data_IF_025574308310
#
_entry.id   IF_025574308310
#
_cell.length_a   1.000
_cell.length_b   1.000
_cell.length_c   1.000
_cell.angle_alpha   90.00
_cell.angle_beta   90.00
_cell.angle_gamma   90.00
#
_symmetry.space_group_name_H-M   'P 1'
#
loop_
_entity.id
_entity.type
_entity.pdbx_description
1 polymer ?
#
# COMPACT_ATOMS: atom_id res chain seq x y z
N UNK A 1 -6.78 -10.54 16.51
CA UNK A 1 -5.54 -11.58 15.66
C UNK A 1 -4.66 -10.33 14.78
N UNK A 2 -5.77 -10.28 13.45
CA UNK A 2 -5.60 -9.29 12.18
C UNK A 2 -5.45 -7.58 13.14
N UNK A 3 -5.63 -7.64 13.72
CA UNK A 3 -5.77 -5.86 14.58
C UNK A 3 -4.56 -5.79 15.05
N UNK A 4 -4.07 -6.59 15.68
CA UNK A 4 -3.04 -7.48 16.65
C UNK A 4 -1.54 -7.45 15.88
N UNK A 5 -1.79 -7.82 14.65
CA UNK A 5 -0.52 -8.34 13.99
C UNK A 5 0.48 -7.35 13.99
N UNK A 6 0.66 -6.31 14.78
CA UNK A 6 1.27 -5.44 14.67
C UNK A 6 0.96 -3.93 13.38
N UNK A 7 1.96 -3.22 13.32
CA UNK A 7 2.45 -2.17 12.17
C UNK A 7 2.07 -0.80 12.87
N UNK A 8 3.07 0.21 12.09
CA UNK A 8 3.37 1.45 12.41
C UNK A 8 1.83 1.81 12.53
N UNK A 9 0.86 1.64 11.81
CA UNK A 9 -0.52 2.56 11.65
C UNK A 9 -0.36 4.00 11.42
N UNK A 10 0.45 4.13 10.43
CA UNK A 10 1.27 5.36 9.23
C UNK A 10 -0.42 6.22 8.91
N UNK A 11 -0.92 5.23 7.88
CA UNK A 11 -2.05 6.26 7.14
C UNK A 11 -3.35 6.45 8.22
N UNK A 12 -3.96 6.00 9.42
CA UNK A 12 -4.10 6.55 9.89
C UNK A 12 -3.99 7.32 11.13
N UNK A 13 -2.61 7.01 11.24
CA UNK A 13 -1.86 8.23 12.02
C UNK A 13 -2.33 9.84 11.43
N UNK A 14 -1.72 9.70 10.01
CA UNK A 14 -1.39 11.15 9.15
C UNK A 14 -3.31 11.21 8.92
N UNK A 15 -4.51 10.55 8.82
CA UNK A 15 -5.72 11.14 9.09
C UNK A 15 -5.92 11.98 10.13
N UNK A 16 -5.72 11.48 11.29
CA UNK A 16 -5.36 12.24 12.65
C UNK A 16 -4.51 13.11 13.14
N UNK A 17 -3.44 13.38 12.41
CA UNK A 17 -2.57 14.40 12.80
C UNK A 17 -2.42 15.38 11.53
N UNK A 18 -3.49 15.47 10.47
CA UNK A 18 -3.54 16.32 9.25
C UNK A 18 -4.90 16.68 10.39
N UNK A 19 -6.03 16.04 10.62
CA UNK A 19 -6.89 16.73 11.14
C UNK A 19 -6.88 17.31 12.81
N UNK A 20 -5.85 17.07 13.39
CA UNK A 20 -5.64 18.12 14.09
C UNK A 20 -4.84 19.32 13.91
N UNK A 21 -3.49 19.05 13.02
CA UNK A 21 -3.52 20.61 12.74
C UNK A 21 -4.43 21.59 12.42
N UNK A 22 -5.24 20.75 11.38
CA UNK A 22 -6.14 21.75 10.81
C UNK A 22 -7.37 22.06 11.80
N UNK A 23 -6.98 21.97 12.64
CA UNK A 23 -7.95 22.34 14.64
C UNK A 23 -9.43 21.55 14.03
N UNK A 24 -9.50 20.42 13.77
CA UNK A 24 -10.56 20.03 13.24
C UNK A 24 -11.29 19.20 14.87
N UNK A 25 -12.26 19.85 15.22
CA UNK A 25 -13.17 19.61 16.30
C UNK A 25 -14.25 18.18 16.38
N UNK A 26 -14.38 18.11 15.18
CA UNK A 26 -15.39 16.84 14.92
C UNK A 26 -15.13 15.52 15.59
N UNK A 27 -15.80 14.55 15.12
CA UNK A 27 -15.60 13.20 15.80
C UNK A 27 -15.31 12.23 14.61
N UNK A 28 -15.62 12.78 13.04
CA UNK A 28 -15.67 12.19 12.22
C UNK A 28 -14.18 11.77 11.34
N UNK A 29 -13.23 12.26 12.06
CA UNK A 29 -11.57 11.78 11.71
C UNK A 29 -11.39 10.79 12.45
N UNK A 30 -12.14 10.29 13.55
CA UNK A 30 -11.65 9.03 14.14
C UNK A 30 -11.95 8.01 13.17
N UNK A 31 -13.67 7.65 12.26
CA UNK A 31 -14.24 7.05 11.30
C UNK A 31 -12.82 6.98 10.50
N UNK A 32 -12.57 8.06 10.21
CA UNK A 32 -12.33 8.55 8.87
C UNK A 32 -11.03 7.65 8.73
N UNK A 33 -10.18 7.63 9.76
CA UNK A 33 -8.99 6.88 10.05
C UNK A 33 -9.30 5.55 10.00
N UNK A 34 -10.41 4.96 10.51
CA UNK A 34 -10.64 3.49 10.75
C UNK A 34 -11.21 2.92 9.08
N UNK A 35 -11.82 4.12 8.48
CA UNK A 35 -11.82 3.43 7.62
C UNK A 35 -10.87 3.38 6.32
N UNK A 36 -9.38 3.81 6.32
CA UNK A 36 -8.56 4.09 6.02
C UNK A 36 -7.86 2.50 6.04
N UNK A 37 -7.36 2.00 7.80
CA UNK A 37 -7.17 1.31 8.02
C UNK A 37 -7.78 0.00 7.95
N UNK A 38 -9.33 -0.06 7.44
CA UNK A 38 -9.92 -1.33 7.08
C UNK A 38 -9.75 -1.45 5.74
N UNK A 39 -9.68 -0.84 5.20
CA UNK A 39 -9.16 -0.43 3.15
C UNK A 39 -7.50 -0.85 3.28
N UNK A 40 -6.74 -0.64 3.94
CA UNK A 40 -5.50 -1.02 4.35
C UNK A 40 -5.55 -2.25 4.95
N UNK A 41 -6.20 -2.81 5.65
CA UNK A 41 -6.08 -4.22 6.05
C UNK A 41 -6.70 -5.33 5.21
N UNK A 42 -7.71 -5.21 4.84
CA UNK A 42 -8.39 -5.83 3.37
C UNK A 42 -7.47 -5.93 2.51
N UNK A 43 -6.67 -4.92 1.58
CA UNK A 43 -6.11 -5.38 0.68
C UNK A 43 -4.65 -5.95 1.19
N UNK A 44 -4.18 -5.65 2.48
CA UNK A 44 -3.22 -7.05 2.91
C UNK A 44 -3.66 -8.34 3.03
N UNK A 45 -4.73 -8.58 3.48
CA UNK A 45 -5.78 -9.58 3.38
C UNK A 45 -6.02 -10.53 2.39
N UNK A 46 -6.24 -9.38 0.93
CA UNK A 46 -5.56 -9.94 -0.28
C UNK A 46 -4.76 -10.35 -0.70
N UNK A 47 -3.78 -9.42 -0.60
CA UNK A 47 -2.41 -9.81 -1.13
C UNK A 47 -1.72 -11.46 -0.43
N UNK A 48 -2.05 -11.05 0.88
CA UNK A 48 -1.23 -12.38 1.35
C UNK A 48 -1.89 -13.76 0.76
N UNK A 49 -3.08 -13.73 0.13
CA UNK A 49 -3.53 -14.92 -0.77
C UNK A 49 -2.92 -14.85 -2.11
N UNK A 50 -2.95 -13.40 -2.59
CA UNK A 50 -2.17 -13.74 -4.60
C UNK A 50 -0.57 -13.59 -4.33
N UNK A 51 0.24 -13.33 -3.06
CA UNK A 51 1.68 -13.61 -3.15
C UNK A 51 1.89 -15.24 -2.72
N UNK A 52 0.75 -15.94 -2.02
CA UNK A 52 0.83 -16.99 -1.14
C UNK A 52 2.03 -16.84 0.23
N UNK A 53 1.90 -15.60 0.59
CA UNK A 53 2.66 -15.09 1.74
C UNK A 53 2.26 -15.95 3.12
N UNK A 54 3.13 -16.48 3.43
CA UNK A 54 3.01 -17.57 5.23
C UNK A 54 3.09 -16.27 6.11
N UNK A 55 4.17 -15.54 6.02
CA UNK A 55 4.89 -15.00 7.06
C UNK A 55 4.27 -13.26 7.21
N UNK A 56 3.75 -12.65 7.58
CA UNK A 56 3.94 -11.17 7.73
C UNK A 56 4.46 -10.44 9.28
N UNK A 57 5.20 -9.66 8.67
CA UNK A 57 6.02 -9.21 10.28
C UNK A 57 6.10 -10.15 11.25
N UNK A 58 6.78 -11.29 10.98
CA UNK A 58 7.03 -12.14 11.84
C UNK A 58 5.79 -13.07 12.59
N UNK A 59 4.47 -13.14 12.19
CA UNK A 59 3.56 -13.77 12.37
C UNK A 59 3.30 -14.60 11.08
N UNK A 60 2.57 -15.73 11.39
CA UNK A 60 1.63 -16.73 10.14
C UNK A 60 0.48 -15.65 9.95
N UNK A 61 0.48 -15.62 8.48
CA UNK A 61 -0.52 -14.93 7.44
C UNK A 61 -2.05 -15.72 7.66
N UNK A 62 -2.90 -14.27 7.80
CA UNK A 62 -4.43 -15.27 8.21
C UNK A 62 -4.78 -16.19 6.98
N UNK A 63 -4.19 -16.25 5.89
CA UNK A 63 -4.44 -17.42 4.92
C UNK A 63 -4.09 -18.46 5.19
N UNK A 64 -2.43 -18.99 5.81
CA UNK A 64 -1.93 -19.90 6.07
C UNK A 64 -2.46 -20.21 7.38
N UNK A 65 -3.20 -19.71 8.27
CA UNK A 65 -3.41 -20.10 9.19
C UNK A 65 -4.55 -20.93 9.33
N UNK A 66 -5.83 -19.92 8.70
CA UNK A 66 -7.01 -20.65 8.17
C UNK A 66 -7.60 -21.09 7.28
N UNK A 67 -7.33 -20.26 6.34
CA UNK A 67 -7.62 -20.69 4.44
C UNK A 67 -7.37 -19.50 3.36
N UNK A 68 -7.02 -19.13 2.18
CA UNK A 68 -7.23 -18.58 1.86
C UNK A 68 -8.70 -17.92 1.31
N UNK A 69 -9.47 -19.24 1.49
CA UNK A 69 -11.41 -18.58 1.51
C UNK A 69 -11.71 -17.49 2.42
N UNK A 70 -10.86 -18.23 3.93
CA UNK A 70 -10.80 -17.30 5.06
C UNK A 70 -10.68 -15.65 5.16
N UNK A 71 -9.53 -15.84 4.56
CA UNK A 71 -8.86 -14.50 4.59
C UNK A 71 -9.30 -13.49 3.20
N UNK A 72 -9.64 -14.46 2.16
CA UNK A 72 -10.49 -13.18 1.37
C UNK A 72 -11.55 -12.85 1.77
N UNK A 73 -12.74 -13.51 2.75
CA UNK A 73 -13.84 -12.98 2.95
C UNK A 73 -13.99 -12.19 3.94
N UNK A 74 -12.69 -12.35 5.15
CA UNK A 74 -12.54 -10.64 5.94
C UNK A 74 -12.09 -10.09 5.47
N UNK A 75 -11.49 -9.91 4.51
CA UNK A 75 -11.08 -8.68 3.49
C UNK A 75 -11.92 -8.40 3.25
N UNK A 76 -13.51 -9.11 2.21
CA UNK A 76 -14.57 -8.46 2.06
C UNK A 76 -15.53 -7.71 2.71
N UNK A 77 -15.41 -8.64 3.90
CA UNK A 77 -16.02 -7.98 5.15
C UNK A 77 -15.38 -6.92 5.89
N UNK A 78 -14.62 -6.95 5.86
CA UNK A 78 -13.55 -5.01 6.06
C UNK A 78 -13.77 -4.11 4.73
N UNK A 79 -13.36 -4.97 3.81
CA UNK A 79 -13.61 -3.61 2.50
C UNK A 79 -15.32 -3.68 2.59
N UNK A 80 -16.67 -3.71 2.53
CA UNK A 80 -17.58 -3.71 3.07
C UNK A 80 -18.39 -2.38 4.05
N UNK A 81 -17.41 -3.41 5.38
CA UNK A 81 -17.55 -2.08 6.42
C UNK A 81 -17.04 -0.87 6.67
N UNK A 82 -16.05 -0.67 5.29
CA UNK A 82 -15.10 0.57 5.05
C UNK A 82 -16.26 1.19 4.53
N UNK A 83 -17.24 0.78 3.26
CA UNK A 83 -18.01 1.44 2.75
C UNK A 83 -19.00 2.02 3.36
N UNK A 84 -19.98 1.05 4.39
CA UNK A 84 -20.72 1.43 5.48
C UNK A 84 -20.29 3.45 6.42
N UNK A 85 -19.14 3.16 6.89
CA UNK A 85 -18.42 4.40 7.66
C UNK A 85 -18.12 4.84 6.52
N UNK A 86 -17.65 5.36 5.28
CA UNK A 86 -17.95 6.21 4.26
C UNK A 86 -19.52 7.11 4.28
N UNK A 87 -20.56 6.00 4.11
CA UNK A 87 -22.10 6.59 4.09
C UNK A 87 -22.06 6.98 5.70
N UNK A 88 -21.80 6.74 6.75
CA UNK A 88 -21.90 7.38 7.58
C UNK A 88 -20.90 8.95 8.14
N UNK A 89 -19.72 9.33 7.38
CA UNK A 89 -19.52 10.46 7.35
C UNK A 89 -19.76 11.12 6.97
N UNK A 90 -20.89 10.98 5.97
CA UNK A 90 -21.85 11.55 5.33
C UNK A 90 -21.18 12.57 4.40
N UNK A 91 -20.32 12.35 3.19
CA UNK A 91 -19.45 13.76 2.73
C UNK A 91 -19.30 12.70 1.27
N UNK A 92 -20.12 13.19 0.72
CA UNK A 92 -19.52 12.51 -1.08
C UNK A 92 -18.47 13.01 -2.01
N UNK A 93 -17.80 14.38 -1.29
CA UNK A 93 -16.32 14.36 -2.07
C UNK A 93 -15.06 13.09 -1.17
N UNK A 94 -15.81 12.97 -0.23
CA UNK A 94 -14.61 11.80 0.54
C UNK A 94 -14.84 10.75 0.18
N UNK A 95 -16.18 10.37 -0.26
CA UNK A 95 -16.77 9.24 -0.50
C UNK A 95 -15.87 9.24 -2.21
N UNK A 96 -16.25 10.02 -2.76
CA UNK A 96 -15.89 10.03 -4.22
C UNK A 96 -14.37 9.48 -4.09
N UNK A 97 -13.30 10.71 -3.53
CA UNK A 97 -11.97 10.27 -3.37
C UNK A 97 -11.83 8.89 -2.73
N UNK A 98 -12.34 8.21 -2.12
CA UNK A 98 -11.64 7.01 -1.17
C UNK A 98 -12.16 5.47 -2.17
N UNK A 99 -13.34 6.04 -2.75
CA UNK A 99 -13.91 4.87 -3.78
C UNK A 99 -13.22 5.02 -5.16
N UNK A 100 -12.26 5.82 -5.61
CA UNK A 100 -11.59 6.15 -6.78
C UNK A 100 -10.29 5.39 -6.08
N UNK A 101 -9.94 5.75 -4.73
CA UNK A 101 -8.77 5.38 -4.60
C UNK A 101 -8.84 3.58 -4.41
N UNK A 102 -9.44 3.36 -3.86
CA UNK A 102 -10.10 1.61 -4.16
C UNK A 102 -10.02 0.61 -5.35
N UNK A 103 -10.33 1.61 -6.10
CA UNK A 103 -10.56 1.19 -7.76
C UNK A 103 -9.10 1.07 -8.23
N UNK A 104 -8.49 2.29 -7.95
CA UNK A 104 -7.24 2.64 -8.34
C UNK A 104 -5.92 1.92 -8.10
N UNK A 105 -6.44 1.29 -6.65
CA UNK A 105 -5.64 0.16 -5.86
C UNK A 105 -5.72 -0.96 -6.36
N UNK A 106 -7.14 -1.34 -6.81
CA UNK A 106 -7.32 -2.70 -7.89
C UNK A 106 -6.24 -2.86 -9.03
N UNK A 107 -6.51 -1.69 -9.76
CA UNK A 107 -6.22 -1.69 -10.96
C UNK A 107 -4.45 -1.85 -10.81
N UNK A 108 -3.71 -1.19 -9.68
CA UNK A 108 -2.43 -1.10 -9.77
C UNK A 108 -1.88 -2.54 -9.24
N UNK A 109 -2.37 -3.67 -8.38
CA UNK A 109 -2.39 -5.15 -8.09
C UNK A 109 -2.43 -5.95 -9.34
N UNK A 110 -3.82 -5.66 -10.20
CA UNK A 110 -3.68 -6.64 -11.28
C UNK A 110 -2.93 -5.83 -12.29
N UNK A 111 -1.92 -4.74 -12.46
CA UNK A 111 -0.81 -4.08 -13.19
C UNK A 111 0.47 -4.74 -13.02
N UNK A 112 0.53 -4.98 -11.30
CA UNK A 112 1.99 -5.69 -10.62
C UNK A 112 2.03 -7.12 -11.07
N UNK A 113 0.75 -7.33 -10.89
CA UNK A 113 0.74 -9.29 -11.37
C UNK A 113 1.11 -9.62 -12.84
N UNK A 114 0.44 -8.16 -13.70
CA UNK A 114 0.73 -8.40 -15.06
C UNK A 114 2.28 -8.38 -15.56
N UNK A 115 3.28 -7.48 -14.44
CA UNK A 115 4.66 -7.40 -14.86
C UNK A 115 5.49 -8.32 -13.82
N UNK A 116 5.01 -9.34 -13.20
CA UNK A 116 6.10 -9.77 -12.12
C UNK A 116 6.78 -10.60 -13.71
N UNK A 117 8.14 -10.97 -13.39
CA UNK A 117 9.03 -11.37 -13.86
C UNK A 117 9.69 -10.60 -15.27
N UNK A 118 8.83 -9.56 -15.45
CA UNK A 118 9.33 -8.29 -16.33
C UNK A 118 10.81 -7.82 -16.42
N UNK A 119 11.33 -8.48 -16.82
CA UNK A 119 13.06 -7.75 -16.97
C UNK A 119 12.81 -6.71 -17.33
N UNK A 120 11.77 -6.64 -18.63
CA UNK A 120 12.22 -4.82 -18.91
C UNK A 120 11.38 -3.89 -18.37
N UNK A 121 10.45 -4.25 -17.33
CA UNK A 121 9.79 -3.16 -16.58
C UNK A 121 10.67 -1.76 -16.27
N UNK A 122 10.38 -0.92 -17.53
CA UNK A 122 10.40 0.22 -16.89
C UNK A 122 10.87 1.14 -15.70
N UNK A 123 11.53 1.75 -14.82
CA UNK A 123 11.30 2.97 -13.75
C UNK A 123 10.01 3.42 -13.75
N UNK A 124 10.08 4.07 -15.18
CA UNK A 124 8.29 4.87 -14.90
C UNK A 124 7.25 4.03 -15.02
N UNK A 125 6.94 2.40 -15.20
CA UNK A 125 5.87 1.55 -15.18
C UNK A 125 6.64 1.30 -13.56
N UNK A 126 7.26 0.91 -13.12
CA UNK A 126 7.22 0.94 -11.72
C UNK A 126 7.23 1.83 -10.66
N UNK A 127 7.02 3.08 -10.95
CA UNK A 127 6.76 4.32 -10.06
C UNK A 127 5.44 4.40 -10.26
N UNK A 128 4.45 4.22 -11.45
CA UNK A 128 3.10 4.08 -11.75
C UNK A 128 2.51 2.86 -10.52
N UNK A 129 3.16 1.59 -10.70
CA UNK A 129 2.40 0.50 -9.60
C UNK A 129 2.93 1.03 -8.41
N UNK A 130 3.89 1.45 -7.92
CA UNK A 130 4.20 1.95 -6.54
C UNK A 130 3.09 3.16 -6.48
N UNK A 131 2.86 4.24 -7.28
CA UNK A 131 2.13 4.75 -7.19
C UNK A 131 0.09 4.82 -6.96
N UNK A 132 0.06 3.66 -7.32
CA UNK A 132 -1.56 2.77 -7.58
C UNK A 132 -1.20 2.13 -5.96
N UNK A 133 -0.38 1.37 -6.06
CA UNK A 133 -0.65 0.07 -4.84
C UNK A 133 -0.79 0.99 -3.61
N UNK A 134 0.21 1.61 -3.29
CA UNK A 134 1.15 2.10 -2.08
C UNK A 134 0.56 3.75 -1.54
N UNK A 135 1.06 4.66 -2.76
CA UNK A 135 1.19 5.88 -2.13
C UNK A 135 -0.61 6.54 -2.28
N UNK A 136 -1.18 6.01 -3.40
CA UNK A 136 -2.72 6.58 -3.35
C UNK A 136 -3.58 6.63 -2.17
N UNK A 137 -3.83 5.30 -1.53
CA UNK A 137 -4.10 5.27 -0.39
C UNK A 137 -3.42 6.14 0.91
N UNK A 138 -2.10 6.66 1.22
CA UNK A 138 -1.76 7.88 1.97
C UNK A 138 -2.00 9.17 1.43
N UNK A 139 -2.61 9.61 -0.02
CA UNK A 139 -2.38 10.47 -0.71
C UNK A 139 -4.15 10.68 -0.19
N UNK A 140 -5.36 9.57 -0.01
CA UNK A 140 -5.96 9.29 0.11
C UNK A 140 -6.92 10.36 1.53
N UNK A 141 -5.78 9.46 2.35
CA UNK A 141 -5.66 9.66 3.59
C UNK A 141 -5.65 11.19 4.04
N UNK A 142 -4.45 11.68 3.72
CA UNK A 142 -4.27 13.08 4.17
C UNK A 142 -5.23 14.14 3.09
N UNK A 143 -5.74 13.51 1.93
CA UNK A 143 -6.53 14.71 1.46
C UNK A 143 -7.87 14.69 1.65
N UNK A 144 -8.25 13.62 2.17
CA UNK A 144 -9.90 13.28 2.97
C UNK A 144 -10.16 14.33 4.37
N UNK A 145 -8.93 14.07 4.95
CA UNK A 145 -8.63 14.43 6.75
C UNK A 145 -8.64 16.27 6.41
N UNK A 146 -8.16 16.45 5.59
CA UNK A 146 -7.79 18.19 4.73
C UNK A 146 -9.62 18.51 4.37
N UNK A 147 -9.84 17.73 3.18
CA UNK A 147 -11.34 17.95 3.42
C UNK A 147 -12.96 18.06 4.32
N UNK A 148 -12.43 17.13 4.91
CA UNK A 148 -13.37 16.89 6.42
C UNK A 148 -13.19 18.07 7.52
N UNK A 149 -11.80 18.61 7.22
CA UNK A 149 -11.06 19.73 8.24
C UNK A 149 -12.02 21.07 7.59
N UNK A 150 -11.94 21.55 5.97
CA UNK A 150 -12.23 22.62 5.40
C UNK A 150 -13.16 22.00 4.29
N UNK A 151 -14.55 21.84 4.56
CA UNK A 151 -15.58 21.24 3.64
C UNK A 151 -15.66 22.36 2.73
N UNK A 152 -15.36 23.10 2.71
CA UNK A 152 -15.96 24.48 2.19
C UNK A 152 -15.11 25.00 0.96
N UNK A 153 -14.17 23.82 0.86
CA UNK A 153 -12.71 23.90 -0.42
C UNK A 153 -12.56 25.37 -0.45
N UNK A 154 -12.32 26.32 0.77
CA UNK A 154 -11.90 27.89 0.21
C UNK A 154 -10.76 27.66 0.51
N UNK A 155 -9.56 26.65 0.97
CA UNK A 155 -8.42 26.29 1.23
C UNK A 155 -7.99 25.38 0.09
N UNK A 156 -8.32 25.91 -1.24
CA UNK A 156 -7.95 25.05 -2.32
C UNK A 156 -6.23 24.61 -2.04
N UNK A 157 -5.54 25.43 -1.69
CA UNK A 157 -4.07 25.44 -2.21
C UNK A 157 -3.72 24.27 -0.99
N UNK A 158 -4.30 24.61 0.38
CA UNK A 158 -3.31 23.54 1.45
C UNK A 158 -4.63 22.32 0.74
N UNK A 159 -5.24 22.15 0.63
CA UNK A 159 -6.15 20.52 0.08
C UNK A 159 -5.04 20.17 -0.70
N UNK A 160 -4.82 20.91 -1.74
CA UNK A 160 -4.17 20.26 -2.79
C UNK A 160 -2.39 19.98 -2.16
N UNK A 161 -1.89 20.48 -1.36
CA UNK A 161 -0.59 20.56 -0.67
C UNK A 161 -0.50 19.23 0.06
N UNK A 162 -1.73 19.15 0.89
CA UNK A 162 -2.09 17.89 1.99
C UNK A 162 -1.93 16.72 1.18
N UNK A 163 -2.73 16.88 -0.22
CA UNK A 163 -3.07 15.71 -1.27
C UNK A 163 -1.86 14.99 -1.77
N UNK A 164 -0.94 16.07 -2.25
CA UNK A 164 0.61 16.11 -2.17
C UNK A 164 1.57 15.29 -1.55
N UNK A 165 1.47 16.12 -0.52
CA UNK A 165 2.10 15.63 0.62
C UNK A 165 2.29 13.72 1.10
N UNK A 166 0.85 13.43 1.03
CA UNK A 166 0.36 12.17 1.38
C UNK A 166 0.77 11.13 0.24
N UNK A 167 0.53 11.90 -1.67
CA UNK A 167 1.35 10.98 -2.42
C UNK A 167 2.65 11.06 -2.24
N UNK A 168 3.55 12.01 -1.99
CA UNK A 168 4.64 11.58 -1.76
C UNK A 168 5.64 10.69 -1.38
N UNK A 169 4.55 11.47 0.23
CA UNK A 169 5.05 10.63 1.81
C UNK A 169 4.87 8.48 1.38
N UNK A 170 3.78 8.75 0.27
CA UNK A 170 3.74 7.39 0.28
C UNK A 170 4.83 6.46 -1.03
N UNK A 171 5.04 7.88 -1.67
CA UNK A 171 5.85 7.00 -2.79
C UNK A 171 7.78 6.76 -1.95
N UNK A 172 7.76 7.88 -1.22
CA UNK A 172 9.07 7.47 -0.53
C UNK A 172 8.89 6.64 0.21
N UNK A 173 7.98 6.10 1.13
CA UNK A 173 7.77 5.30 2.20
C UNK A 173 7.61 3.55 1.33
N UNK A 174 7.37 3.35 -0.01
CA UNK A 174 7.75 2.77 -1.07
C UNK A 174 8.54 2.12 -1.19
N UNK A 175 9.30 3.24 -2.10
CA UNK A 175 10.89 3.30 -1.99
C UNK A 175 11.97 2.72 -1.18
N UNK A 176 11.66 3.33 0.02
CA UNK A 176 12.60 2.63 1.33
C UNK A 176 12.23 1.33 1.81
N UNK A 177 11.24 1.07 1.57
CA UNK A 177 10.60 -0.74 1.84
C UNK A 177 11.06 -1.69 0.53
N UNK A 178 10.94 -0.98 -0.61
CA UNK A 178 11.62 -1.92 -1.77
C UNK A 178 13.55 -1.95 -1.23
N UNK A 179 14.11 -0.59 -0.90
CA UNK A 179 15.11 -0.50 -0.86
C UNK A 179 15.65 -2.03 0.67
N UNK A 180 15.16 -1.59 1.61
CA UNK A 180 15.35 -2.45 2.52
C UNK A 180 14.97 -3.49 2.32
N UNK A 181 14.20 -4.10 1.80
CA UNK A 181 14.45 -5.71 1.67
C UNK A 181 15.86 -6.25 1.16
N UNK A 182 16.31 -5.30 0.02
CA UNK A 182 17.77 -6.07 -0.26
C UNK A 182 19.07 -5.42 0.76
N UNK A 183 18.72 -4.30 1.51
CA UNK A 183 20.02 -4.08 2.03
C UNK A 183 19.22 -3.75 4.06
N UNK A 184 18.16 -4.61 4.06
CA UNK A 184 17.79 -4.57 5.68
C UNK A 184 18.34 -5.96 6.37
N UNK A 185 18.76 -5.95 7.53
CA UNK A 185 19.32 -6.97 8.20
C UNK A 185 17.82 -7.50 8.66
N UNK A 186 17.50 -8.61 8.07
CA UNK A 186 16.20 -9.82 8.77
C UNK A 186 16.10 -9.79 9.84
N UNK A 187 16.97 -9.62 10.86
CA UNK A 187 17.00 -9.91 12.25
C UNK A 187 16.25 -8.56 13.34
N UNK A 188 16.44 -7.69 12.32
CA UNK A 188 15.60 -6.39 12.85
C UNK A 188 14.25 -5.84 11.85
N UNK A 189 14.58 -6.28 11.13
CA UNK A 189 12.87 -6.42 10.19
C UNK A 189 11.89 -6.85 10.11
N UNK A 190 11.90 -8.63 10.57
CA UNK A 190 10.79 -9.49 11.15
C UNK A 190 10.31 -9.66 9.86
N UNK A 191 11.34 -9.40 8.52
CA UNK A 191 10.82 -10.58 7.20
C UNK A 191 12.09 -10.65 6.86
N UNK A 192 12.16 -11.57 5.87
CA UNK A 192 13.24 -11.83 4.88
C UNK A 192 14.09 -11.21 4.31
N UNK A 193 14.90 -11.04 3.94
CA UNK A 193 15.67 -9.86 2.97
C UNK A 193 15.71 -11.08 1.70
N UNK A 194 15.00 -9.61 0.20
CA UNK A 194 15.21 -10.47 -1.07
C UNK A 194 13.44 -11.64 -1.19
N UNK A 195 13.00 -11.10 -0.28
CA UNK A 195 11.38 -11.66 -0.39
C UNK A 195 10.66 -11.13 -2.06
N UNK A 196 11.20 -9.62 -2.26
CA UNK A 196 10.42 -9.01 -3.52
C UNK A 196 11.29 -9.73 -4.67
N UNK A 197 12.67 -10.38 -4.82
CA UNK A 197 12.78 -11.05 -5.39
C UNK A 197 12.63 -12.74 -5.69
N UNK A 198 12.48 -13.42 -4.77
CA UNK A 198 11.86 -14.63 -4.65
C UNK A 198 10.38 -14.74 -4.71
N UNK A 199 9.50 -13.42 -5.09
CA UNK A 199 8.15 -13.32 -5.63
C UNK A 199 8.20 -12.55 -6.75
N UNK A 200 9.54 -12.57 -7.68
CA UNK A 200 9.42 -11.98 -8.78
C UNK A 200 9.16 -10.42 -9.11
N UNK A 201 9.29 -9.43 -8.10
CA UNK A 201 8.71 -8.46 -8.04
C UNK A 201 9.97 -7.32 -8.76
N UNK A 202 10.04 -6.89 -9.88
CA UNK A 202 10.83 -5.80 -10.23
C UNK A 202 10.80 -5.08 -9.82
N UNK A 203 11.70 -4.16 -8.86
CA UNK A 203 11.99 -3.43 -7.07
C UNK A 203 12.78 -2.12 -8.08
N UNK A 204 13.08 -0.93 -7.84
CA UNK A 204 13.72 -0.21 -8.05
C UNK A 204 15.07 -0.53 -8.26
N UNK A 205 15.51 -1.06 -6.94
CA UNK A 205 17.00 -1.55 -6.70
C UNK A 205 17.50 -2.52 -8.24
N UNK A 206 16.72 -3.16 -7.97
CA UNK A 206 16.77 -4.63 -8.94
C UNK A 206 16.91 -3.55 -10.64
N UNK A 207 15.91 -2.99 -10.82
CA UNK A 207 15.83 -2.44 -11.99
C UNK A 207 16.88 -1.44 -12.49
N UNK A 208 17.42 -0.88 -11.26
CA UNK A 208 18.99 -0.17 -11.68
C UNK A 208 19.60 -1.13 -11.75
N UNK A 209 20.15 -1.80 -11.07
CA UNK A 209 21.30 -3.66 -10.95
C UNK A 209 21.16 -3.51 -12.25
N UNK A 210 19.86 -4.15 -12.88
CA UNK A 210 20.12 -4.83 -14.57
C UNK A 210 20.86 -3.58 -15.07
N UNK A 211 20.33 -2.26 -15.43
CA UNK A 211 20.49 -1.08 -16.50
C UNK A 211 22.20 -1.07 -16.07
N UNK A 212 22.76 -1.42 -15.15
CA UNK A 212 24.84 -1.17 -14.69
C UNK A 212 25.17 -2.57 -15.01
N UNK A 213 24.35 -3.58 -15.03
CA UNK A 213 25.33 -5.09 -14.81
C UNK A 213 25.97 -5.24 -16.63
N UNK A 214 27.30 -5.96 -16.25
CA UNK A 214 27.41 -6.51 -17.22
C UNK A 214 26.87 -7.48 -17.99
N UNK A 215 26.68 -7.71 -19.58
CA UNK A 215 25.95 -9.08 -19.69
C UNK A 215 25.53 -10.11 -18.76
N UNK A 216 27.12 -10.60 -18.33
CA UNK A 216 27.11 -11.57 -17.08
C UNK A 216 26.58 -11.85 -16.37
N UNK A 217 26.31 -10.75 -15.67
CA UNK A 217 25.70 -9.98 -14.73
C UNK A 217 23.78 -10.01 -14.62
N UNK A 218 23.61 -9.31 -16.06
CA UNK A 218 22.03 -9.56 -16.68
C UNK A 218 21.54 -11.33 -16.90
N UNK A 219 22.45 -12.14 -17.21
CA UNK A 219 22.64 -13.08 -17.75
C UNK A 219 21.78 -13.92 -15.83
N UNK A 220 22.84 -13.77 -15.45
CA UNK A 220 22.62 -14.56 -13.67
C UNK A 220 21.35 -14.05 -13.18
N UNK A 221 20.89 -12.54 -12.87
CA UNK A 221 19.64 -11.85 -12.33
C UNK A 221 18.60 -12.74 -13.27
N UNK A 222 18.96 -12.69 -14.42
CA UNK A 222 17.67 -13.19 -15.45
C UNK A 222 17.26 -14.86 -15.04
N UNK A 223 18.31 -15.44 -14.98
CA UNK A 223 18.08 -17.02 -14.55
C UNK A 223 17.85 -17.05 -13.10
N UNK A 224 17.91 -16.25 -12.03
CA UNK A 224 17.22 -16.27 -10.70
C UNK A 224 16.09 -15.91 -10.80
N UNK A 225 15.22 -14.94 -11.57
CA UNK A 225 13.99 -14.90 -12.02
C UNK A 225 12.93 -15.72 -12.73
N UNK A 226 13.74 -16.43 -13.65
CA UNK A 226 12.90 -17.54 -14.22
C UNK A 226 13.05 -18.60 -13.41
N UNK A 227 13.44 -19.08 -12.75
CA UNK A 227 13.59 -19.98 -11.81
C UNK A 227 13.06 -19.96 -10.56
N UNK A 228 12.30 -18.79 -10.42
CA UNK A 228 10.85 -18.75 -9.38
C UNK A 228 9.69 -18.92 -9.87
N UNK A 229 9.65 -19.28 -11.22
CA UNK A 229 8.22 -19.27 -11.95
C UNK A 229 8.22 -20.99 -12.04
N UNK A 230 9.05 -21.94 -11.97
CA UNK A 230 9.11 -22.81 -11.84
C UNK A 230 8.65 -23.56 -10.88
#
# INVERSE_FOLDING_TARGET
YITEAGGKRLRPLLVLLASKELNYEGKKHVKLATIIEFLHTATLLHDDVVDDSSLRRGKITANSKWSNAASVLVGDFLYSRAFELMVDVGSLPIMGILSKATNIIAEGEVLQLSNLGNLDLSEQKYREIIRCKTALLFEAATHSAALLSCPDETEKELLDDLRKFGLHFGVAYQLIDDWLDYAGDSGTMGKNTGDDLAEGKMTLPLILALQNATEREQACLSLSLIHISE
#
